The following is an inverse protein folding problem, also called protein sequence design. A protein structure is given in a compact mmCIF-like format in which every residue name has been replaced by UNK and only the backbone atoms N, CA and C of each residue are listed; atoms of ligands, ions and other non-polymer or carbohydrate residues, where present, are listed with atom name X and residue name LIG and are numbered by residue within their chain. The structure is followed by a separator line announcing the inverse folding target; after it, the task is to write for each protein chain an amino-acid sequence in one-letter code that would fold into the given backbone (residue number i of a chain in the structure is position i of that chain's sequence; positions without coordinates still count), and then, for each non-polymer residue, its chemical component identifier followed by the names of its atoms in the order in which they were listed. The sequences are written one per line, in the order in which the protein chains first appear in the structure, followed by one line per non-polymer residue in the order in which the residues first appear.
data_IF_301762165117
#
_entry.id   IF_301762165117
#
_cell.length_a   1.000
_cell.length_b   1.000
_cell.length_c   1.000
_cell.angle_alpha   90.00
_cell.angle_beta   90.00
_cell.angle_gamma   90.00
#
_symmetry.space_group_name_H-M   'P 1'
#
loop_
_entity.id
_entity.type
_entity.pdbx_description
1 polymer ?
#
# COMPACT_ATOMS: atom_id res chain seq x y z
N UNK A 1 -14.44 -9.87 2.57
CA UNK A 1 -13.38 -10.18 1.54
C UNK A 1 -12.97 -8.97 1.20
N UNK A 2 -13.27 -7.70 0.80
CA UNK A 2 -12.99 -6.50 0.68
C UNK A 2 -12.27 -5.80 1.67
N UNK A 3 -12.65 -6.36 2.96
CA UNK A 3 -12.45 -5.88 4.13
C UNK A 3 -11.22 -6.36 5.05
N UNK A 4 -11.54 -7.57 4.74
CA UNK A 4 -9.84 -8.41 5.36
C UNK A 4 -8.46 -8.34 4.64
N UNK A 5 -8.99 -8.23 3.11
CA UNK A 5 -7.97 -7.91 2.42
C UNK A 5 -7.27 -6.51 2.58
N UNK A 6 -8.28 -5.25 2.64
CA UNK A 6 -7.58 -4.15 3.32
C UNK A 6 -6.91 -4.10 5.39
N UNK A 7 -7.63 -4.61 5.31
CA UNK A 7 -7.25 -4.69 7.20
C UNK A 7 -5.74 -6.18 6.62
N UNK A 8 -5.15 -6.77 5.91
CA UNK A 8 -3.81 -7.13 5.75
C UNK A 8 -3.26 -6.07 5.23
N UNK A 9 -3.57 -5.42 4.09
CA UNK A 9 -2.66 -4.54 3.07
C UNK A 9 -2.37 -3.83 5.01
N UNK A 10 -3.36 -3.00 5.80
CA UNK A 10 -3.23 -2.37 6.60
C UNK A 10 -1.74 -2.78 7.53
N UNK A 11 -1.86 -3.56 8.04
CA UNK A 11 -1.06 -4.50 8.85
C UNK A 11 0.20 -4.81 8.33
N UNK A 12 0.22 -4.83 7.00
CA UNK A 12 1.51 -4.69 5.99
C UNK A 12 2.44 -3.78 6.18
N UNK A 13 1.76 -3.01 6.14
CA UNK A 13 2.68 -1.44 5.58
C UNK A 13 3.00 -1.08 6.97
N UNK A 14 1.67 -1.47 7.97
CA UNK A 14 2.19 -0.72 9.49
C UNK A 14 3.47 -1.35 10.15
N UNK A 15 3.91 -2.84 9.20
CA UNK A 15 5.28 -3.46 9.31
C UNK A 15 6.36 -2.33 9.25
N UNK A 16 6.10 -1.95 7.93
CA UNK A 16 7.43 -1.18 7.29
C UNK A 16 7.32 0.32 7.87
N UNK A 17 6.17 0.56 8.49
CA UNK A 17 6.16 1.98 8.92
C UNK A 17 4.88 2.53 9.54
N UNK A 18 4.60 2.50 10.87
CA UNK A 18 3.18 2.65 11.79
C UNK A 18 2.69 4.06 10.77
N UNK A 19 3.67 4.66 10.80
CA UNK A 19 2.91 6.23 10.59
C UNK A 19 2.93 6.15 8.93
N UNK A 20 2.46 5.50 8.19
CA UNK A 20 1.66 4.83 7.13
C UNK A 20 1.18 5.22 6.70
N UNK A 21 -0.56 5.60 6.33
CA UNK A 21 -2.03 5.26 6.16
C UNK A 21 -2.43 5.10 4.92
N UNK A 22 -3.57 4.46 4.75
CA UNK A 22 -4.33 4.44 3.29
C UNK A 22 -5.64 4.91 3.15
N UNK A 23 -5.62 5.56 1.70
CA UNK A 23 -6.85 6.16 1.41
C UNK A 23 -7.24 5.50 0.10
N UNK A 24 -8.45 5.52 0.39
CA UNK A 24 -9.53 5.26 -1.26
C UNK A 24 -8.99 3.83 -1.48
N UNK A 25 -9.05 3.15 -0.40
CA UNK A 25 -8.46 1.91 -0.86
C UNK A 25 -9.86 0.96 -1.78
N UNK A 26 -9.12 0.36 -3.30
CA UNK A 26 -10.58 -0.13 -3.81
C UNK A 26 -9.93 -1.53 -4.28
N UNK A 27 -10.51 -2.83 -4.97
CA UNK A 27 -9.87 -3.74 -5.76
C UNK A 27 -10.62 -3.96 -6.88
N UNK A 28 -10.15 -4.68 -7.85
CA UNK A 28 -10.61 -4.41 -9.07
C UNK A 28 -9.88 -6.02 -9.79
N UNK A 29 -10.46 -7.09 -9.78
CA UNK A 29 -10.24 -8.13 -10.06
C UNK A 29 -10.77 -8.73 -11.56
N UNK A 30 -9.32 -8.67 -12.29
CA UNK A 30 -8.94 -9.65 -13.05
C UNK A 30 -8.98 -10.76 -13.46
N UNK A 31 -9.24 -11.29 -14.35
CA UNK A 31 -9.26 -12.56 -15.01
C UNK A 31 -7.81 -13.39 -14.08
N UNK A 32 -6.58 -13.05 -14.17
CA UNK A 32 -5.43 -13.84 -13.83
C UNK A 32 -4.68 -13.09 -12.35
N UNK A 33 -5.31 -11.82 -12.32
CA UNK A 33 -5.03 -11.14 -10.73
C UNK A 33 -5.76 -10.23 -10.30
N UNK A 34 -5.51 -9.61 -9.37
CA UNK A 34 -6.28 -8.68 -8.52
C UNK A 34 -5.40 -7.44 -8.03
N UNK A 35 -6.36 -6.15 -9.08
CA UNK A 35 -5.25 -5.00 -8.79
C UNK A 35 -5.89 -4.18 -7.63
N UNK A 36 -5.15 -3.87 -6.54
CA UNK A 36 -5.20 -3.41 -5.13
C UNK A 36 -4.79 -2.06 -5.52
N UNK A 37 -5.56 -1.05 -4.98
CA UNK A 37 -5.38 0.38 -5.34
C UNK A 37 -5.86 1.33 -4.33
N UNK A 38 -4.96 2.08 -4.09
CA UNK A 38 -5.09 2.66 -3.06
C UNK A 38 -3.79 4.11 -3.18
N UNK A 39 -4.46 5.28 -2.31
CA UNK A 39 -3.55 6.16 -2.00
C UNK A 39 -2.34 5.91 -0.73
N UNK A 40 -1.21 6.23 -0.65
CA UNK A 40 -1.04 5.90 0.56
C UNK A 40 0.08 7.62 0.58
N UNK A 41 -0.74 7.57 2.28
CA UNK A 41 -0.01 8.81 2.31
C UNK A 41 1.45 8.30 3.66
N UNK A 42 2.02 9.15 3.34
CA UNK A 42 3.63 8.77 4.08
C UNK A 42 4.01 10.14 5.01
N UNK A 43 5.21 10.23 6.16
CA UNK A 43 5.03 11.13 7.02
C UNK A 43 5.98 12.17 6.10
N UNK A 44 6.49 13.30 6.04
CA UNK A 44 7.07 14.24 5.56
C UNK A 44 8.68 13.62 5.94
N UNK A 45 9.67 13.91 5.65
CA UNK A 45 11.18 13.59 6.36
C UNK A 45 11.81 12.34 6.11
N UNK A 46 10.91 11.72 5.32
CA UNK A 46 11.63 10.14 5.75
C UNK A 46 13.03 10.05 4.64
N UNK A 47 13.93 9.63 5.02
CA UNK A 47 15.03 9.13 4.16
C UNK A 47 14.80 8.27 3.04
N UNK A 48 13.16 7.90 2.67
CA UNK A 48 13.50 7.10 1.35
C UNK A 48 13.11 8.26 0.69
N UNK A 49 13.46 7.42 -1.03
CA UNK A 49 12.46 7.99 -2.31
C UNK A 49 10.85 7.44 -2.12
N UNK A 50 10.50 7.97 -2.89
CA UNK A 50 8.91 7.56 -3.39
C UNK A 50 8.94 6.16 -3.98
N UNK A 51 10.09 6.13 -5.02
CA UNK A 51 10.19 4.61 -5.81
C UNK A 51 11.09 3.20 -4.44
N UNK A 52 11.80 3.70 -3.44
CA UNK A 52 11.83 2.98 -2.33
C UNK A 52 10.51 2.34 -1.37
N UNK A 53 10.07 3.32 -0.81
CA UNK A 53 8.89 3.32 -0.33
C UNK A 53 7.65 2.42 -1.23
N UNK A 54 7.29 2.67 -2.33
CA UNK A 54 6.60 2.07 -3.37
C UNK A 54 7.07 0.49 -3.31
N UNK A 55 8.72 0.62 -3.78
CA UNK A 55 8.60 -0.88 -3.90
C UNK A 55 8.94 -1.74 -2.71
N UNK A 56 9.25 -1.70 -1.51
CA UNK A 56 8.83 -1.82 -0.23
C UNK A 56 7.32 -2.57 -0.36
N UNK A 57 6.21 -1.55 -0.31
CA UNK A 57 5.06 -1.73 -0.26
C UNK A 57 4.03 -3.10 -1.01
N UNK A 58 4.95 -2.35 -2.25
CA UNK A 58 4.76 -3.41 -3.24
C UNK A 58 4.98 -5.10 -2.96
N UNK A 59 6.56 -5.18 -2.62
CA UNK A 59 6.58 -6.73 -2.32
C UNK A 59 6.11 -6.99 -1.11
N UNK A 60 5.33 -5.95 -0.09
CA UNK A 60 4.97 -6.49 1.41
C UNK A 60 3.14 -7.43 0.80
N UNK A 61 2.74 -6.08 -0.29
CA UNK A 61 1.71 -6.68 -0.36
C UNK A 61 1.37 -7.92 -1.49
N UNK A 62 2.55 -8.31 -2.28
CA UNK A 62 3.04 -9.52 -2.89
C UNK A 62 3.18 -10.38 -1.95
N UNK A 63 3.76 -10.56 -1.15
CA UNK A 63 3.99 -11.43 0.05
C UNK A 63 2.43 -12.19 0.68
N UNK A 64 1.40 -11.13 1.03
CA UNK A 64 0.49 -11.74 1.12
C UNK A 64 -0.43 -12.59 0.05
N UNK A 65 -0.02 -12.31 -0.84
CA UNK A 65 -0.76 -13.09 -1.84
C UNK A 65 -0.04 -12.98 -3.35
N UNK A 66 0.42 -13.24 -3.69
CA UNK A 66 0.80 -12.92 -5.34
C UNK A 66 0.54 -12.64 -6.42
N UNK A 67 -0.62 -12.84 -6.70
CA UNK A 67 -1.74 -12.65 -7.33
C UNK A 67 -2.46 -10.81 -7.20
N UNK A 68 -1.95 -10.56 -5.92
CA UNK A 68 -2.11 -9.16 -5.78
C UNK A 68 -1.13 -8.37 -6.56
N UNK A 69 -1.88 -7.05 -7.49
CA UNK A 69 -0.82 -6.31 -8.07
C UNK A 69 -1.30 -4.94 -7.55
N UNK A 70 -0.43 -4.73 -6.44
CA UNK A 70 -0.64 -2.97 -5.92
C UNK A 70 -0.24 -2.24 -6.85
N UNK A 71 -1.16 -0.98 -7.28
CA UNK A 71 -1.32 0.01 -7.80
C UNK A 71 -1.24 1.61 -6.85
N UNK A 72 -0.52 1.48 -6.55
CA UNK A 72 -0.13 2.71 -4.88
C UNK A 72 0.28 3.99 -5.71
N UNK A 73 -0.39 5.07 -5.47
CA UNK A 73 -0.29 6.40 -5.88
C UNK A 73 0.22 7.03 -4.40
N UNK A 74 1.52 7.43 -3.95
CA UNK A 74 2.30 7.88 -2.66
C UNK A 74 2.10 9.33 -2.47
N UNK A 75 1.70 9.81 -1.97
CA UNK A 75 1.32 11.20 -1.04
C UNK A 75 2.11 11.70 0.32
N UNK A 76 2.89 12.67 0.35
CA UNK A 76 3.59 13.06 1.04
C UNK A 76 2.89 13.90 2.06
N UNK A 77 2.37 13.76 3.50
CA UNK A 77 2.07 14.94 4.81
C UNK A 77 2.17 16.02 4.49
N UNK A 78 1.25 16.95 4.54
CA UNK A 78 1.68 18.47 4.34
C UNK A 78 1.68 18.87 5.93
N UNK A 79 0.45 17.83 6.51
CA UNK A 79 0.48 18.57 8.04
C UNK A 79 1.72 17.68 8.73
N UNK A 80 1.94 18.46 9.71
CA UNK A 80 2.80 18.23 10.57
C UNK A 80 2.52 18.21 12.13
#
# INVERSE_FOLDING_TARGET
FTNELKMKVEEGLCELNPEYSIHDFRIVKGSTHTNVVFDMVIPYGLDLTERQIKQSAIEKIKSIDEKLYPIINVEKSLSD
#
